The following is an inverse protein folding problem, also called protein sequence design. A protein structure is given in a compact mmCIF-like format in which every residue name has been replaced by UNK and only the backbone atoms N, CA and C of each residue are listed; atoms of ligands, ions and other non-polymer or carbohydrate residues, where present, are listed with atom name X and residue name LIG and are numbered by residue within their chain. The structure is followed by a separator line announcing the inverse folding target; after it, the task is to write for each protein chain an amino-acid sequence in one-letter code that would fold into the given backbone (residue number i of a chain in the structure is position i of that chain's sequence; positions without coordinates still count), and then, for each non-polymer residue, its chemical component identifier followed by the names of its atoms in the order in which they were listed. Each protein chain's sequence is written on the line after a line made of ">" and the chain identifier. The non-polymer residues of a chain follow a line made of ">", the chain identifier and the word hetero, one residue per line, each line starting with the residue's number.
data_IF_509286295546
#
_entry.id   IF_509286295546
#
_cell.length_a   1.000
_cell.length_b   1.000
_cell.length_c   1.000
_cell.angle_alpha   90.00
_cell.angle_beta   90.00
_cell.angle_gamma   90.00
#
_symmetry.space_group_name_H-M   'P 1'
#
loop_
_entity.id
_entity.type
_entity.pdbx_description
1 polymer ?
#
# COMPACT_ATOMS: atom_id res chain seq x y z
N UNK A 1 0.48 16.58 5.04
CA UNK A 1 1.04 15.54 5.13
C UNK A 1 2.65 15.72 6.22
N UNK A 2 3.26 15.21 6.59
CA UNK A 2 4.65 15.68 7.17
C UNK A 2 5.69 15.21 6.21
N UNK A 3 5.64 13.74 6.03
CA UNK A 3 6.20 13.05 5.12
C UNK A 3 5.88 12.19 4.60
N UNK A 4 6.34 11.47 3.52
CA UNK A 4 6.13 10.60 2.66
C UNK A 4 7.11 9.62 2.10
N UNK A 5 7.28 8.33 2.92
CA UNK A 5 7.82 7.40 2.53
C UNK A 5 7.40 7.00 1.10
N UNK A 6 8.44 6.66 0.26
CA UNK A 6 8.64 6.45 -0.84
C UNK A 6 9.29 5.14 -1.33
N UNK A 7 8.89 3.69 -1.34
CA UNK A 7 9.88 2.60 -1.66
C UNK A 7 9.34 2.23 -3.12
N UNK A 8 10.71 2.26 -3.82
CA UNK A 8 10.91 1.72 -5.32
C UNK A 8 11.90 -0.10 -5.48
N UNK A 9 10.81 -0.83 -5.73
CA UNK A 9 11.79 -2.19 -5.99
C UNK A 9 12.75 -1.88 -6.99
N UNK A 10 14.06 -2.30 -6.93
CA UNK A 10 15.01 -2.88 -8.16
C UNK A 10 14.86 -4.01 -9.05
N UNK A 11 13.53 -4.86 -8.46
CA UNK A 11 13.06 -6.06 -9.10
C UNK A 11 11.87 -5.68 -9.63
N UNK A 12 11.63 -5.96 -10.91
CA UNK A 12 10.34 -6.27 -11.66
C UNK A 12 9.56 -7.20 -10.84
N UNK A 13 7.83 -7.82 -11.09
CA UNK A 13 7.15 -8.65 -10.56
C UNK A 13 7.59 -10.17 -10.85
N UNK A 14 8.45 -10.03 -12.01
CA UNK A 14 8.82 -11.43 -12.50
C UNK A 14 10.21 -11.93 -12.03
N UNK A 15 11.28 -10.41 -11.24
CA UNK A 15 12.20 -11.21 -10.52
C UNK A 15 13.29 -10.32 -11.34
N UNK A 16 13.15 -9.81 -12.51
CA UNK A 16 14.06 -9.01 -13.23
C UNK A 16 14.74 -7.70 -12.94
N UNK A 17 15.86 -7.68 -12.70
CA UNK A 17 16.36 -6.08 -12.83
C UNK A 17 15.83 -5.18 -13.23
N UNK A 18 15.25 -4.15 -12.79
CA UNK A 18 14.87 -2.76 -13.54
C UNK A 18 15.58 -1.64 -12.77
N UNK A 19 15.58 -0.30 -13.73
CA UNK A 19 15.80 0.60 -13.13
C UNK A 19 15.11 1.38 -12.10
N UNK A 20 15.77 2.17 -11.92
CA UNK A 20 15.02 2.97 -10.76
C UNK A 20 13.89 4.05 -11.61
N UNK A 21 12.76 4.52 -11.20
CA UNK A 21 12.65 5.75 -12.04
C UNK A 21 11.96 6.63 -11.06
N UNK A 22 12.05 6.58 -9.94
CA UNK A 22 11.68 7.90 -8.86
C UNK A 22 12.47 9.37 -9.07
N UNK A 23 12.16 10.33 -9.64
CA UNK A 23 13.00 11.52 -10.12
C UNK A 23 12.76 12.37 -9.03
N UNK A 24 13.92 12.39 -8.05
CA UNK A 24 14.36 13.96 -7.02
C UNK A 24 13.91 15.36 -7.74
N UNK A 25 14.09 15.35 -8.57
CA UNK A 25 13.90 16.97 -9.20
C UNK A 25 12.85 17.40 -9.67
N UNK A 26 12.19 16.37 -10.33
CA UNK A 26 10.71 16.98 -10.28
C UNK A 26 9.90 16.88 -8.85
N UNK A 27 10.44 16.57 -7.96
CA UNK A 27 9.68 16.10 -6.20
C UNK A 27 10.57 17.76 -5.46
N UNK A 28 11.64 18.20 -5.87
CA UNK A 28 12.47 19.42 -5.22
C UNK A 28 11.98 20.46 -4.52
N UNK A 29 10.42 20.28 -5.04
CA UNK A 29 9.66 21.39 -3.74
C UNK A 29 9.44 20.21 -2.65
N UNK A 30 9.41 19.30 -2.36
CA UNK A 30 8.97 18.53 -1.34
C UNK A 30 10.46 17.54 -1.13
N UNK A 31 11.48 17.95 -1.21
CA UNK A 31 12.48 17.25 -0.72
C UNK A 31 12.57 16.96 0.46
N UNK A 32 12.36 17.96 1.11
CA UNK A 32 13.01 17.21 3.31
C UNK A 32 11.90 17.02 3.61
N UNK A 33 10.17 16.75 3.08
CA UNK A 33 9.51 15.68 3.10
C UNK A 33 9.46 14.21 3.04
N UNK A 34 10.11 14.27 2.02
CA UNK A 34 10.41 12.69 0.86
C UNK A 34 11.58 11.64 1.84
N UNK A 35 11.31 10.45 2.14
CA UNK A 35 11.92 9.71 2.72
C UNK A 35 11.81 8.28 1.31
N UNK A 36 13.01 8.90 0.74
CA UNK A 36 13.11 7.79 -0.37
C UNK A 36 14.03 6.54 -0.12
N UNK A 37 13.44 5.19 -0.03
CA UNK A 37 13.73 3.90 -0.03
C UNK A 37 14.07 3.18 -1.13
N UNK A 38 15.21 2.13 -1.21
CA UNK A 38 15.33 1.33 -2.46
C UNK A 38 14.89 -0.52 -1.75
N UNK A 39 14.03 -0.70 -2.29
CA UNK A 39 14.23 -1.92 -1.87
C UNK A 39 14.66 -3.00 -2.79
N UNK A 40 16.08 -3.67 -2.97
CA UNK A 40 17.07 -4.20 -3.17
C UNK A 40 17.04 -5.61 -3.20
N UNK A 41 16.24 -6.27 -2.33
CA UNK A 41 16.28 -7.83 -1.75
C UNK A 41 15.08 -8.47 -2.06
N UNK A 42 15.51 -9.64 -2.80
CA UNK A 42 14.80 -11.02 -3.39
C UNK A 42 14.37 -11.17 -2.02
N UNK A 43 12.73 -11.57 -1.88
CA UNK A 43 12.16 -12.16 -0.68
C UNK A 43 13.04 -13.31 -0.47
N UNK A 44 13.29 -14.24 0.82
CA UNK A 44 13.70 -15.31 1.10
C UNK A 44 12.84 -16.27 0.56
N UNK A 45 10.99 -16.54 -0.06
CA UNK A 45 10.74 -17.42 -0.34
C UNK A 45 10.01 -17.23 -1.68
N UNK A 46 11.36 -17.03 -1.93
CA UNK A 46 10.86 -17.01 -4.07
C UNK A 46 11.11 -18.56 -4.20
N UNK A 47 9.98 -18.92 -4.72
CA UNK A 47 9.82 -20.16 -5.26
C UNK A 47 10.70 -20.65 -6.41
N UNK A 48 11.71 -21.72 -7.04
CA UNK A 48 11.87 -21.43 -7.88
C UNK A 48 11.46 -22.83 -9.32
N UNK A 49 11.43 -22.06 -10.18
CA UNK A 49 10.44 -22.33 -11.41
C UNK A 49 11.34 -23.34 -12.25
N UNK A 50 10.88 -24.73 -12.41
CA UNK A 50 11.67 -25.51 -13.16
C UNK A 50 10.83 -25.94 -14.75
N UNK A 51 11.64 -26.03 -15.55
CA UNK A 51 10.82 -26.53 -16.49
C UNK A 51 9.95 -27.50 -17.18
N UNK A 52 10.43 -28.68 -15.71
CA UNK A 52 9.15 -29.89 -15.46
C UNK A 52 8.41 -29.33 -14.79
N UNK A 53 8.09 -28.08 -14.26
CA UNK A 53 6.62 -28.25 -13.81
C UNK A 53 5.80 -27.64 -14.49
N UNK A 54 4.56 -28.37 -14.46
CA UNK A 54 2.73 -28.37 -15.36
C UNK A 54 2.73 -27.02 -15.50
N UNK A 55 2.29 -25.99 -16.86
CA UNK A 55 1.81 -25.00 -16.83
C UNK A 55 1.14 -24.20 -15.66
N UNK A 56 0.42 -25.03 -14.79
CA UNK A 56 -0.53 -24.58 -14.16
C UNK A 56 0.20 -23.96 -12.74
N UNK A 57 1.34 -25.12 -12.57
CA UNK A 57 1.96 -25.07 -11.51
C UNK A 57 3.77 -23.79 -11.81
N UNK A 58 4.00 -23.39 -13.07
CA UNK A 58 4.32 -22.50 -13.24
C UNK A 58 3.41 -21.29 -12.88
N UNK A 59 2.57 -21.08 -13.27
CA UNK A 59 1.39 -20.01 -13.07
C UNK A 59 1.55 -19.58 -11.80
N UNK A 60 1.11 -20.81 -11.30
CA UNK A 60 0.73 -20.67 -9.44
C UNK A 60 2.03 -19.90 -9.13
N UNK A 61 3.22 -20.69 -9.47
CA UNK A 61 4.79 -19.66 -8.79
C UNK A 61 4.79 -18.68 -8.95
N UNK A 62 4.74 -17.74 -10.42
CA UNK A 62 4.81 -16.57 -10.65
C UNK A 62 3.86 -16.01 -9.93
N UNK A 63 2.53 -16.40 -10.02
CA UNK A 63 1.66 -15.40 -8.77
C UNK A 63 2.51 -15.39 -7.36
N UNK A 64 2.81 -16.45 -6.84
CA UNK A 64 3.24 -16.42 -5.47
C UNK A 64 4.38 -15.69 -5.54
N UNK A 65 5.52 -16.08 -6.27
CA UNK A 65 6.47 -15.04 -6.14
C UNK A 65 6.41 -13.11 -6.55
N UNK A 66 5.36 -13.32 -7.34
CA UNK A 66 5.32 -11.70 -7.45
C UNK A 66 4.57 -11.08 -6.30
N UNK A 67 3.51 -11.58 -5.39
CA UNK A 67 3.31 -11.18 -4.53
C UNK A 67 4.12 -11.07 -3.25
N UNK A 68 4.92 -11.98 -3.32
CA UNK A 68 5.94 -12.07 -2.31
C UNK A 68 6.89 -10.66 -2.10
N UNK A 69 7.29 -10.55 -3.75
CA UNK A 69 8.05 -8.81 -4.20
C UNK A 69 7.33 -8.13 -3.81
N UNK A 70 6.17 -8.03 -3.57
CA UNK A 70 5.16 -7.05 -3.73
C UNK A 70 5.10 -6.52 -2.20
N UNK A 71 4.63 -7.77 -1.22
CA UNK A 71 4.86 -7.59 0.21
C UNK A 71 6.14 -7.14 1.16
N UNK A 72 7.43 -8.15 0.28
CA UNK A 72 8.57 -7.26 0.54
C UNK A 72 8.83 -5.63 0.50
N UNK A 73 8.27 -5.40 -0.83
CA UNK A 73 8.92 -4.00 -1.03
C UNK A 73 7.52 -3.24 -0.18
N UNK A 74 6.44 -3.86 -0.02
CA UNK A 74 5.72 -2.69 0.81
C UNK A 74 5.65 -2.78 2.45
N UNK A 75 6.05 -3.95 2.88
CA UNK A 75 6.63 -3.97 4.11
C UNK A 75 7.88 -3.67 4.40
N UNK A 76 8.74 -2.56 3.13
CA UNK A 76 9.61 -1.90 3.78
C UNK A 76 9.39 -0.64 3.81
N UNK A 77 8.13 -0.23 3.52
CA UNK A 77 7.99 1.17 4.38
C UNK A 77 8.46 1.14 5.31
N UNK A 78 8.48 0.19 6.53
CA UNK A 78 8.28 0.12 7.85
C UNK A 78 10.06 1.04 8.02
N UNK A 79 11.12 1.01 7.44
CA UNK A 79 12.30 1.47 7.44
C UNK A 79 12.10 2.81 7.11
N UNK A 80 11.06 3.50 6.85
CA UNK A 80 11.04 5.11 6.60
C UNK A 80 10.24 5.59 7.72
N UNK A 81 9.32 4.90 8.55
CA UNK A 81 9.20 5.26 9.75
C UNK A 81 9.78 5.63 10.81
N UNK A 82 10.90 5.99 11.06
CA UNK A 82 12.07 6.19 12.36
C UNK A 82 11.85 7.65 12.66
N UNK A 83 10.98 9.04 11.76
CA UNK A 83 10.39 9.67 12.86
C UNK A 83 9.21 10.22 13.11
N UNK A 84 8.66 8.89 12.83
CA UNK A 84 7.06 9.25 13.16
C UNK A 84 7.06 8.53 14.62
N UNK A 85 6.01 9.28 15.52
CA UNK A 85 5.68 8.92 16.97
C UNK A 85 4.86 7.74 16.96
N UNK A 86 4.30 7.43 18.30
CA UNK A 86 3.85 6.41 18.32
C UNK A 86 2.10 6.56 18.09
N UNK A 87 1.58 7.94 18.06
CA UNK A 87 0.34 8.19 18.45
C UNK A 87 0.61 8.85 16.82
N UNK A 88 1.44 9.46 15.93
CA UNK A 88 1.26 9.81 14.51
C UNK A 88 0.22 8.84 13.82
N UNK A 89 -0.24 9.74 12.67
CA UNK A 89 -1.18 8.45 11.66
C UNK A 89 -0.16 8.42 10.40
N UNK A 90 -0.13 6.68 10.57
CA UNK A 90 0.51 6.04 9.26
C UNK A 90 -0.48 5.74 8.06
N UNK A 91 -0.24 6.67 7.43
CA UNK A 91 -0.74 5.82 5.53
C UNK A 91 -0.62 5.04 4.77
N UNK A 92 -1.21 3.90 4.36
CA UNK A 92 -0.44 3.22 3.60
C UNK A 92 -1.10 3.32 2.32
N UNK A 93 -0.98 3.44 1.66
CA UNK A 93 -1.89 3.83 -0.11
C UNK A 93 -0.19 3.22 -1.13
N UNK A 94 -1.12 2.87 -2.50
CA UNK A 94 -0.20 2.29 -3.60
C UNK A 94 -0.32 3.78 -4.34
N UNK A 95 0.35 3.61 -5.52
CA UNK A 95 0.60 5.09 -5.79
C UNK A 95 -0.08 5.49 -6.50
N UNK A 96 -1.16 4.97 -6.92
CA UNK A 96 -2.29 5.42 -7.75
C UNK A 96 -3.49 5.91 -6.73
N UNK A 97 -3.43 5.35 -5.51
CA UNK A 97 -4.52 5.65 -4.58
C UNK A 97 -4.75 6.99 -3.87
N UNK A 98 -5.03 7.86 -4.50
CA UNK A 98 -5.32 9.48 -3.35
C UNK A 98 -6.17 9.60 -2.35
N UNK A 99 -5.83 9.10 -1.48
CA UNK A 99 -7.17 9.80 -0.14
C UNK A 99 -7.39 11.42 0.02
N UNK A 100 -8.52 11.75 0.07
CA UNK A 100 -8.82 13.04 0.33
C UNK A 100 -8.90 13.35 1.69
N UNK A 101 -8.03 13.46 1.70
CA UNK A 101 -7.42 13.99 3.43
C UNK A 101 -8.16 15.57 4.26
N UNK A 102 -8.99 16.12 3.03
CA UNK A 102 -9.35 17.47 4.10
C UNK A 102 -10.76 16.97 4.94
N UNK A 103 -11.09 16.09 4.57
CA UNK A 103 -12.33 16.30 5.88
C UNK A 103 -11.78 15.07 7.27
N UNK A 104 -10.68 14.69 6.91
CA UNK A 104 -9.78 13.54 7.94
C UNK A 104 -9.39 14.64 9.08
N UNK A 105 -10.54 14.70 10.26
CA UNK A 105 -9.73 14.97 11.56
C UNK A 105 -9.14 13.71 12.61
N UNK A 106 -8.17 13.98 11.83
CA UNK A 106 -7.15 12.73 13.13
C UNK A 106 -7.17 13.01 13.96
N UNK A 107 -7.59 14.02 15.31
CA UNK A 107 -8.17 14.25 16.53
C UNK A 107 -9.22 13.97 17.04
N UNK A 108 -10.11 13.57 15.99
CA UNK A 108 -11.67 12.86 16.31
C UNK A 108 -11.42 11.39 15.99
N UNK A 109 -9.89 10.56 15.26
CA UNK A 109 -9.91 9.33 15.14
C UNK A 109 -9.98 9.02 15.83
N UNK A 110 -10.75 8.50 16.82
CA UNK A 110 -10.67 7.73 18.14
C UNK A 110 -10.69 5.87 17.96
N UNK A 111 -10.95 5.46 16.58
CA UNK A 111 -10.77 3.90 16.41
C UNK A 111 -9.09 3.66 15.73
N UNK A 112 -9.37 2.39 15.88
CA UNK A 112 -7.47 1.83 16.00
C UNK A 112 -6.95 2.03 13.84
N UNK A 113 -8.14 1.98 13.45
CA UNK A 113 -7.83 2.40 11.94
C UNK A 113 -8.82 3.00 11.10
N UNK A 114 -8.33 3.54 10.29
CA UNK A 114 -9.39 4.27 9.12
C UNK A 114 -9.05 4.12 7.69
N UNK A 115 -10.29 3.13 7.18
CA UNK A 115 -10.25 2.74 5.84
C UNK A 115 -10.87 3.28 4.92
N UNK A 116 -10.29 4.05 3.63
CA UNK A 116 -10.77 5.32 2.93
C UNK A 116 -11.46 4.42 1.59
N UNK A 117 -12.78 4.95 1.67
CA UNK A 117 -13.76 4.43 0.66
C UNK A 117 -13.11 5.12 -0.85
N UNK A 118 -12.95 4.39 -1.66
CA UNK A 118 -12.08 5.02 -2.39
C UNK A 118 -13.18 5.20 -4.51
N UNK A 119 -13.34 6.14 -5.26
CA UNK A 119 -13.60 5.81 -6.19
C UNK A 119 -12.94 5.01 -7.31
N UNK A 120 -13.16 4.61 -8.09
CA UNK A 120 -11.87 3.89 -9.09
C UNK A 120 -12.49 4.38 -10.82
N UNK A 121 -11.77 4.99 -11.21
CA UNK A 121 -11.45 5.06 -12.87
C UNK A 121 -10.46 4.43 -13.60
N UNK A 122 -11.24 4.17 -14.81
CA UNK A 122 -10.83 3.14 -15.74
C UNK A 122 -10.09 3.99 -16.68
N UNK A 123 -8.87 3.65 -17.03
CA UNK A 123 -8.10 4.43 -18.16
C UNK A 123 -7.87 6.28 -18.25
N UNK A 124 -8.68 6.74 -17.73
CA UNK A 124 -8.66 7.97 -18.00
C UNK A 124 -9.98 8.57 -16.49
N UNK A 125 -9.65 9.68 -15.99
CA UNK A 125 -10.09 10.20 -15.05
C UNK A 125 -11.63 10.58 -14.84
N UNK A 126 -12.23 10.76 -16.59
CA UNK A 126 -13.83 11.13 -16.69
C UNK A 126 -14.29 9.73 -17.48
N UNK A 127 -13.70 8.33 -16.82
CA UNK A 127 -14.05 7.07 -17.04
C UNK A 127 -14.46 6.54 -15.17
N UNK A 128 -15.04 7.17 -14.55
CA UNK A 128 -16.04 6.60 -12.74
C UNK A 128 -16.71 5.12 -13.23
N UNK A 129 -16.17 4.22 -12.49
CA UNK A 129 -16.82 3.01 -12.77
C UNK A 129 -17.71 3.22 -11.03
N UNK A 130 -18.94 3.36 -11.78
CA UNK A 130 -20.43 3.74 -11.01
C UNK A 130 -20.85 2.35 -10.36
N UNK A 131 -21.25 2.64 -9.18
CA UNK A 131 -21.53 1.04 -8.00
C UNK A 131 -20.60 0.41 -7.72
N UNK A 132 -19.01 0.62 -7.91
CA UNK A 132 -17.71 -0.34 -7.50
C UNK A 132 -17.04 1.08 -6.43
N UNK A 133 -16.84 0.37 -5.04
CA UNK A 133 -15.77 1.06 -4.08
C UNK A 133 -14.64 0.50 -3.99
N UNK A 134 -13.65 0.77 -3.84
CA UNK A 134 -12.09 0.81 -3.60
C UNK A 134 -11.77 0.80 -2.11
N UNK A 135 -11.10 -0.17 -1.58
CA UNK A 135 -10.74 0.29 -0.08
C UNK A 135 -9.40 0.18 0.07
N UNK A 136 -8.69 0.43 -0.56
CA UNK A 136 -6.78 0.67 -0.83
C UNK A 136 -6.25 1.17 0.26
N UNK A 137 -6.30 2.35 0.12
CA UNK A 137 -5.63 3.39 1.51
C UNK A 137 -6.56 3.10 2.38
N UNK A 138 -5.16 3.10 3.40
CA UNK A 138 -5.39 2.71 5.23
C UNK A 138 -4.69 3.10 5.73
N UNK A 139 -4.84 3.84 7.10
CA UNK A 139 -4.47 4.75 8.11
C UNK A 139 -4.61 3.75 9.52
N UNK A 140 -3.65 3.91 10.30
CA UNK A 140 -3.60 3.52 12.09
C UNK A 140 -2.13 4.75 12.61
N UNK A 141 -2.76 4.93 13.69
CA UNK A 141 -1.76 4.86 14.76
C UNK A 141 -0.29 4.16 14.41
N UNK A 142 0.62 4.65 14.57
CA UNK A 142 2.20 3.93 14.02
C UNK A 142 2.02 2.49 15.23
N UNK A 143 2.08 2.98 16.46
CA UNK A 143 1.74 1.98 17.65
C UNK A 143 0.66 1.05 17.25
N UNK A 144 -0.20 1.24 16.60
CA UNK A 144 -1.08 0.12 16.47
C UNK A 144 -0.51 -0.83 14.97
N UNK A 145 0.45 -0.08 13.85
CA UNK A 145 0.77 -0.79 12.87
C UNK A 145 1.83 -2.08 13.09
N UNK A 146 1.57 -3.12 12.99
CA UNK A 146 2.03 -4.60 12.69
C UNK A 146 2.84 -4.26 11.68
N UNK A 147 2.17 -4.30 10.31
CA UNK A 147 3.18 -3.89 8.88
C UNK A 147 2.86 -3.34 8.50
N UNK A 148 3.16 -2.67 7.22
CA UNK A 148 2.36 -2.29 5.68
C UNK A 148 1.41 -3.09 5.42
N UNK A 149 1.68 -4.33 4.99
CA UNK A 149 1.19 -5.31 4.61
C UNK A 149 0.04 -6.21 5.60
N UNK A 150 0.14 -5.82 6.45
CA UNK A 150 -0.85 -6.27 7.26
C UNK A 150 -2.26 -5.43 6.82
N UNK A 151 -1.77 -3.88 7.12
CA UNK A 151 -3.17 -2.95 7.46
C UNK A 151 -3.53 -3.28 5.97
N UNK A 152 -2.70 -3.40 4.90
CA UNK A 152 -3.78 -3.32 3.25
C UNK A 152 -4.31 -5.18 3.44
N UNK A 153 -4.12 -5.53 3.98
CA UNK A 153 -4.81 -7.16 4.35
C UNK A 153 -6.02 -6.92 4.46
N UNK A 154 -6.25 -6.22 5.28
CA UNK A 154 -7.25 -6.05 6.65
C UNK A 154 -8.73 -5.73 5.27
N UNK A 155 -9.64 -6.83 5.23
CA UNK A 155 -11.24 -6.50 4.75
C UNK A 155 -11.71 -5.58 5.63
N UNK A 156 -12.76 -4.36 4.68
CA UNK A 156 -13.98 -3.74 5.17
C UNK A 156 -14.99 -4.87 4.52
N UNK A 157 -14.84 -5.53 5.74
CA UNK A 157 -16.39 -6.46 5.94
C UNK A 157 -17.06 -6.36 7.30
N UNK A 158 -18.02 -6.53 7.68
CA UNK A 158 -18.76 -7.21 8.77
C UNK A 158 -18.07 -8.37 9.62
N UNK A 159 -17.47 -8.02 10.32
CA UNK A 159 -16.61 -9.55 11.40
C UNK A 159 -17.66 -9.59 12.49
N UNK A 160 -17.17 -10.55 13.02
CA UNK A 160 -18.31 -11.16 14.38
C UNK A 160 -17.63 -10.88 15.26
N UNK A 161 -18.47 -10.59 16.37
CA UNK A 161 -17.74 -9.33 17.39
C UNK A 161 -16.37 -9.38 18.34
N UNK A 162 -15.50 -11.18 17.84
CA UNK A 162 -14.28 -11.30 18.44
C UNK A 162 -13.37 -11.15 17.67
N UNK A 163 -13.80 -10.45 16.29
CA UNK A 163 -12.58 -9.32 15.65
C UNK A 163 -12.40 -8.60 16.27
N UNK A 164 -12.48 -7.65 17.36
CA UNK A 164 -12.14 -6.06 18.05
C UNK A 164 -11.06 -5.75 17.16
N UNK A 165 -10.22 -6.73 17.16
CA UNK A 165 -8.84 -5.28 15.76
C UNK A 165 -9.47 -4.74 14.22
N UNK A 166 -10.88 -5.59 13.82
CA UNK A 166 -11.79 -4.36 13.15
C UNK A 166 -12.53 -4.27 13.23
N UNK A 167 -13.40 -4.11 14.60
CA UNK A 167 -14.49 -3.87 14.96
C UNK A 167 -14.44 -1.99 14.81
N UNK A 168 -13.39 -1.19 14.67
CA UNK A 168 -13.18 0.10 14.53
C UNK A 168 -12.88 0.75 13.33
N UNK A 169 -13.46 0.59 12.05
CA UNK A 169 -12.84 1.40 10.99
C UNK A 169 -14.03 2.16 10.65
N UNK A 170 -13.38 3.25 10.27
CA UNK A 170 -14.32 5.01 9.72
C UNK A 170 -13.91 4.82 8.04
N UNK A 171 -14.65 4.71 7.46
CA UNK A 171 -15.12 4.76 5.66
C UNK A 171 -14.80 6.23 5.54
N UNK A 172 -14.29 6.70 4.81
CA UNK A 172 -14.71 7.83 3.64
C UNK A 172 -14.08 7.64 2.40
N UNK A 173 -15.00 8.52 1.97
CA UNK A 173 -14.42 8.14 0.31
C UNK A 173 -14.31 9.49 -0.65
N UNK A 174 -13.44 8.93 -1.38
CA UNK A 174 -12.40 8.93 -1.83
C UNK A 174 -11.70 8.75 -3.36
N UNK A 175 -11.21 9.35 -3.91
CA UNK A 175 -10.88 9.48 -5.24
C UNK A 175 -9.58 8.17 -5.49
N UNK A 176 -9.54 7.33 -6.50
CA UNK A 176 -8.44 6.38 -7.00
C UNK A 176 -7.57 6.82 -8.68
N UNK A 177 -7.01 6.90 -9.05
CA UNK A 177 -6.61 7.46 -10.43
C UNK A 177 -6.62 6.15 -10.83
N UNK A 178 -7.02 6.18 -12.38
CA UNK A 178 -6.82 5.08 -13.65
C UNK A 178 -5.38 4.30 -13.07
N UNK A 179 -5.52 3.25 -13.13
CA UNK A 179 -4.29 2.01 -13.28
C UNK A 179 -4.37 2.22 -14.63
N UNK A 180 -2.87 2.28 -15.30
CA UNK A 180 -1.89 2.51 -16.46
C UNK A 180 -1.66 0.72 -16.85
#
# INVERSE_FOLDING_TARGET
>A
VDYFVIVESSFTHKGEKRSLKFNHQKFSKFKDKIIYLVYDKEPKNIEIIYETDSQEKKSAKYIFNAAYRENGQRNYIQNGLEKANDDDIILISDVDEIPNLKDLNVAKVRNKMVIFEQCIFYYKLNRYLEGFKWYGTKACKKKNLKSPQWIRNIKNKKFGFWRLDTMFSVSYTHLTLPTI
#
